data_IF_047050609753
#
_entry.id   IF_047050609753
#
_cell.length_a   1.000
_cell.length_b   1.000
_cell.length_c   1.000
_cell.angle_alpha   90.00
_cell.angle_beta   90.00
_cell.angle_gamma   90.00
#
_symmetry.space_group_name_H-M   'P 1'
#
loop_
_entity.id
_entity.type
_entity.pdbx_description
1 polymer ?
#
# COMPACT_ATOMS: atom_id res chain seq x y z
N UNK A 1 -9.57 -7.54 -1.71
CA UNK A 1 -9.58 -6.02 -2.57
C UNK A 1 -10.90 -5.66 -1.61
N UNK A 2 -11.68 -5.91 -1.25
CA UNK A 2 -13.08 -4.95 -0.88
C UNK A 2 -12.69 -4.30 0.38
N UNK A 3 -11.52 -4.58 1.39
CA UNK A 3 -11.28 -3.73 2.13
C UNK A 3 -11.27 -2.33 2.26
N UNK A 4 -11.03 -2.03 0.46
CA UNK A 4 -10.72 -0.78 0.22
C UNK A 4 -11.94 0.23 -0.25
N UNK A 5 -12.63 -0.24 -0.39
CA UNK A 5 -14.15 -0.17 -1.10
C UNK A 5 -15.02 0.72 0.30
N UNK A 6 -15.54 2.01 -0.52
CA UNK A 6 -16.05 3.46 0.19
C UNK A 6 -15.01 4.18 0.77
N UNK A 7 -13.38 4.26 0.57
CA UNK A 7 -12.80 4.62 1.27
C UNK A 7 -12.12 5.96 0.07
N UNK A 8 -11.42 6.85 1.16
CA UNK A 8 -11.24 7.96 0.34
C UNK A 8 -9.48 7.88 -0.62
N UNK A 9 -9.00 8.57 -1.49
CA UNK A 9 -7.62 8.25 -1.58
C UNK A 9 -7.00 9.18 -1.12
N UNK A 10 -6.02 8.29 -0.52
CA UNK A 10 -4.62 9.22 0.20
C UNK A 10 -3.67 8.91 -0.11
N UNK A 11 -2.61 10.25 -0.88
CA UNK A 11 -1.22 10.60 -1.07
C UNK A 11 -0.42 11.33 0.10
N UNK A 12 0.47 11.43 -0.21
CA UNK A 12 2.01 11.76 1.25
C UNK A 12 1.18 13.22 1.32
N UNK A 13 0.81 13.94 0.92
CA UNK A 13 0.29 15.37 0.71
C UNK A 13 -0.98 15.34 1.11
N UNK A 14 -2.06 14.35 0.83
CA UNK A 14 -3.63 14.77 1.80
C UNK A 14 -3.60 13.78 1.91
N UNK A 15 -4.14 13.46 3.72
CA UNK A 15 -3.95 12.08 4.15
C UNK A 15 -5.78 12.53 4.29
N UNK A 16 -6.59 11.25 4.05
CA UNK A 16 -7.76 10.69 4.12
C UNK A 16 -8.07 9.19 4.47
N UNK A 17 -6.94 8.89 5.08
CA UNK A 17 -6.78 7.61 5.78
C UNK A 17 -7.93 7.32 6.85
N UNK A 18 -8.12 6.38 7.94
CA UNK A 18 -8.36 5.90 8.84
C UNK A 18 -7.56 5.52 10.11
N UNK A 19 -6.43 6.11 9.71
CA UNK A 19 -5.21 5.79 10.68
C UNK A 19 -4.69 6.74 11.63
N UNK A 20 -5.59 6.97 12.83
CA UNK A 20 -5.21 7.79 13.69
C UNK A 20 -3.63 8.28 14.39
N UNK A 21 -2.74 7.05 13.77
CA UNK A 21 -1.20 7.06 14.41
C UNK A 21 -0.34 7.72 13.22
N UNK A 22 -1.01 7.91 11.87
CA UNK A 22 0.07 8.55 10.70
C UNK A 22 -0.61 8.25 9.88
N UNK A 23 0.16 9.29 8.70
CA UNK A 23 -0.55 9.00 7.17
C UNK A 23 0.10 7.54 6.66
N UNK A 24 -0.74 6.83 6.11
CA UNK A 24 -0.60 5.34 5.40
C UNK A 24 0.09 5.63 3.90
N UNK A 25 -0.03 6.33 2.95
CA UNK A 25 0.78 7.01 1.94
C UNK A 25 2.12 7.07 2.29
N UNK A 26 2.33 7.91 3.39
CA UNK A 26 3.90 8.54 3.69
C UNK A 26 4.46 7.24 4.18
N UNK A 27 3.61 6.69 5.27
CA UNK A 27 4.73 5.08 5.59
C UNK A 27 5.12 3.99 4.45
N UNK A 28 3.83 3.44 3.84
CA UNK A 28 3.54 2.25 3.02
C UNK A 28 4.26 3.13 1.59
N UNK A 29 4.55 4.02 1.34
CA UNK A 29 4.80 4.75 -0.20
C UNK A 29 3.13 4.43 -1.45
N UNK A 30 3.18 5.43 -2.17
CA UNK A 30 2.42 5.28 -3.29
C UNK A 30 1.21 6.25 -3.18
N UNK A 31 0.12 5.93 -3.51
CA UNK A 31 -1.17 6.54 -3.68
C UNK A 31 -2.41 5.73 -3.77
N UNK A 32 -3.11 5.27 -2.82
CA UNK A 32 -4.47 4.31 -2.61
C UNK A 32 -5.52 4.63 -1.72
N UNK A 33 -6.69 3.95 -2.00
CA UNK A 33 -7.74 4.33 -1.30
C UNK A 33 -7.59 3.20 0.10
N UNK A 34 -6.45 3.99 1.10
CA UNK A 34 -6.11 3.58 2.57
C UNK A 34 -7.33 3.44 3.53
N UNK A 35 -7.18 2.47 3.96
CA UNK A 35 -7.76 2.09 5.10
C UNK A 35 -7.07 2.85 6.22
N UNK A 36 -6.84 1.35 6.93
CA UNK A 36 -6.09 1.41 7.90
C UNK A 36 -4.75 0.24 7.76
N UNK A 37 -3.90 -0.02 7.09
CA UNK A 37 -3.94 0.83 5.87
C UNK A 37 -4.29 0.40 4.82
N UNK A 38 -4.00 -1.05 4.46
CA UNK A 38 -3.98 -1.80 3.13
C UNK A 38 -4.12 -2.91 2.92
N UNK A 39 -4.06 -3.69 2.47
CA UNK A 39 -4.29 -5.38 1.81
C UNK A 39 -3.54 -5.82 0.44
N UNK A 40 -3.32 -4.42 0.09
CA UNK A 40 -2.85 -4.48 -1.50
C UNK A 40 -2.28 -2.91 -1.47
N UNK A 41 -1.13 -2.71 -2.13
CA UNK A 41 -0.48 -1.79 -2.67
C UNK A 41 0.01 -1.70 -4.39
N UNK A 42 -1.32 -1.16 -5.01
CA UNK A 42 -0.49 -1.92 -6.28
C UNK A 42 0.12 -0.56 -6.73
N UNK A 43 0.01 0.83 -6.34
CA UNK A 43 0.57 1.70 -6.57
C UNK A 43 1.79 2.19 -6.04
N UNK A 44 2.45 0.99 -4.87
CA UNK A 44 3.84 1.06 -4.18
C UNK A 44 4.82 1.42 -4.92
N UNK A 45 5.95 1.29 -4.42
CA UNK A 45 7.37 1.50 -4.94
C UNK A 45 7.60 0.07 -5.82
N UNK A 46 8.14 0.30 -7.15
CA UNK A 46 8.40 -1.08 -7.60
C UNK A 46 9.73 -0.89 -6.81
N UNK A 47 10.07 -2.96 -6.45
CA UNK A 47 11.12 -2.97 -5.12
C UNK A 47 11.76 -4.39 -6.56
N UNK A 48 10.96 -4.70 -7.42
CA UNK A 48 11.20 -6.38 -7.97
C UNK A 48 11.49 -7.45 -7.87
N UNK A 49 10.64 -7.62 -6.47
CA UNK A 49 11.08 -9.09 -6.07
C UNK A 49 11.11 -8.90 -4.48
N UNK A 50 11.65 -9.55 -3.78
CA UNK A 50 11.52 -9.72 -2.24
C UNK A 50 12.50 -8.56 -2.09
N UNK A 51 11.95 -7.93 -1.24
CA UNK A 51 11.91 -6.85 -0.33
C UNK A 51 12.33 -6.98 1.45
N UNK A 52 13.26 -5.75 1.99
CA UNK A 52 13.36 -5.71 3.40
C UNK A 52 12.33 -4.65 3.61
N UNK A 53 11.57 -4.15 2.59
CA UNK A 53 10.69 -2.74 2.52
C UNK A 53 9.68 -3.08 3.00
N UNK A 54 9.01 -3.57 3.70
CA UNK A 54 7.69 -4.88 3.69
C UNK A 54 6.43 -3.19 3.42
N UNK A 55 5.70 -3.55 2.77
CA UNK A 55 4.54 -3.10 2.46
C UNK A 55 4.85 -1.42 1.59
N UNK A 56 6.13 -1.51 1.12
CA UNK A 56 6.54 -0.63 0.40
C UNK A 56 6.21 -0.99 -1.11
N UNK A 57 6.24 -2.22 -1.34
CA UNK A 57 6.56 -2.28 -2.33
C UNK A 57 4.89 -2.45 -3.47
N UNK A 58 4.82 -3.02 -4.56
CA UNK A 58 4.21 -3.02 -5.49
C UNK A 58 2.71 -4.77 -5.04
N UNK A 59 2.42 -4.83 -4.18
CA UNK A 59 2.10 -6.15 -3.17
C UNK A 59 1.11 -6.43 -3.43
N UNK A 60 0.59 -7.06 -3.05
CA UNK A 60 -0.83 -7.56 -2.94
C UNK A 60 -0.93 -9.03 -1.75
N UNK A 61 -1.73 -9.00 -0.40
CA UNK A 61 -1.13 -9.91 0.46
C UNK A 61 -1.68 -11.08 0.40
N UNK A 62 -2.75 -11.47 0.05
CA UNK A 62 -3.78 -12.56 -0.49
C UNK A 62 -2.42 -13.13 -1.60
N UNK A 63 -1.89 -12.69 -2.52
CA UNK A 63 -1.58 -13.21 -3.22
C UNK A 63 0.43 -13.72 -2.76
N UNK A 64 1.22 -12.31 -2.71
CA UNK A 64 3.05 -12.92 -2.13
C UNK A 64 2.91 -12.18 -1.04
N UNK A 65 2.25 -11.83 -0.25
CA UNK A 65 2.38 -10.82 0.97
C UNK A 65 3.28 -9.72 0.68
N UNK A 66 3.42 -8.72 1.82
CA UNK A 66 3.96 -7.63 1.73
C UNK A 66 5.48 -7.29 1.02
N UNK A 67 6.00 -8.72 1.79
CA UNK A 67 7.45 -8.41 1.93
C UNK A 67 7.98 -8.78 -0.23
N UNK A 68 7.20 -8.89 -0.99
CA UNK A 68 7.57 -9.15 -1.99
C UNK A 68 6.83 -8.61 -2.66
N UNK A 69 7.37 -7.09 -3.90
CA UNK A 69 7.25 -6.49 -4.82
C UNK A 69 6.89 -7.19 -5.94
N UNK A 70 5.63 -7.35 -6.60
CA UNK A 70 5.08 -8.09 -7.89
C UNK A 70 5.77 -6.99 -9.02
N UNK A 71 6.17 -8.06 -9.65
CA UNK A 71 6.95 -7.51 -11.11
C UNK A 71 6.52 -8.21 -12.45
N UNK A 72 6.39 -7.58 -13.60
CA UNK A 72 5.79 -8.40 -14.58
C UNK A 72 7.15 -8.73 -15.53
N UNK A 73 6.62 -10.14 -15.55
CA UNK A 73 7.91 -10.55 -16.67
C UNK A 73 7.81 -10.56 -17.77
#
# INVERSE_FOLDING_TARGET
MTYHISMQFSTKDNDNDRWDGNNCASEHTGGWWYNQCESANLNGQYLAGLSPQEYKGIYWSEWQGPSYSLKKN
#
